data_IF_288677087268
#
_entry.id   IF_288677087268
#
_cell.length_a   1.000
_cell.length_b   1.000
_cell.length_c   1.000
_cell.angle_alpha   90.00
_cell.angle_beta   90.00
_cell.angle_gamma   90.00
#
_symmetry.space_group_name_H-M   'P 1'
#
loop_
_entity.id
_entity.type
_entity.pdbx_description
1 polymer ?
#
# COMPACT_ATOMS: atom_id res chain seq x y z
N UNK A 1 -4.58 -64.52 17.65
CA UNK A 1 -3.57 -65.33 17.14
C UNK A 1 -3.18 -63.97 16.05
N UNK A 2 -2.28 -63.19 15.72
CA UNK A 2 -1.26 -62.70 14.56
C UNK A 2 -0.45 -63.56 14.13
N UNK A 3 -1.43 -63.65 13.16
CA UNK A 3 -0.47 -64.72 11.90
C UNK A 3 0.34 -64.07 11.13
N UNK A 4 1.78 -64.61 11.59
CA UNK A 4 2.94 -64.00 11.37
C UNK A 4 3.15 -63.76 10.15
N UNK A 5 4.19 -62.41 9.82
CA UNK A 5 3.65 -61.70 8.33
C UNK A 5 4.54 -63.20 7.17
N UNK A 6 5.53 -63.98 7.84
CA UNK A 6 6.27 -64.63 7.28
C UNK A 6 5.34 -66.06 6.51
N UNK A 7 4.22 -66.15 7.53
CA UNK A 7 3.10 -67.13 6.86
C UNK A 7 2.76 -66.77 5.63
N UNK A 8 1.69 -65.11 5.77
CA UNK A 8 1.46 -64.56 5.05
C UNK A 8 2.04 -64.53 3.75
N UNK A 9 3.43 -64.00 3.61
CA UNK A 9 4.17 -64.02 2.42
C UNK A 9 4.62 -65.79 1.78
N UNK A 10 4.35 -66.72 2.92
CA UNK A 10 4.86 -68.04 2.27
C UNK A 10 3.51 -68.31 1.45
N UNK A 11 2.25 -67.89 1.42
CA UNK A 11 0.58 -68.16 0.83
C UNK A 11 0.73 -67.55 0.10
N UNK A 12 1.23 -66.38 -0.76
CA UNK A 12 1.71 -65.36 -1.25
C UNK A 12 2.57 -65.53 -2.48
N UNK A 13 3.15 -66.54 -2.00
CA UNK A 13 4.55 -66.66 -3.05
C UNK A 13 5.09 -66.77 -4.41
N UNK A 14 3.55 -66.78 -5.49
CA UNK A 14 3.49 -66.93 -6.43
C UNK A 14 2.34 -65.83 -7.05
N UNK A 15 1.76 -65.09 -6.60
CA UNK A 15 0.56 -64.12 -6.88
C UNK A 15 1.44 -62.71 -6.96
N UNK A 16 2.85 -62.90 -7.08
CA UNK A 16 3.43 -61.49 -7.22
C UNK A 16 3.33 -61.39 -8.72
N UNK A 17 2.92 -60.53 -9.66
CA UNK A 17 3.43 -60.71 -11.09
C UNK A 17 5.14 -60.09 -11.24
N UNK A 18 5.56 -60.72 -12.26
CA UNK A 18 6.84 -60.91 -12.71
C UNK A 18 7.05 -58.85 -12.91
N UNK A 19 7.62 -57.82 -12.17
CA UNK A 19 7.94 -56.34 -12.50
C UNK A 19 7.99 -55.97 -13.54
N UNK A 20 8.29 -56.93 -15.06
CA UNK A 20 8.46 -56.67 -15.89
C UNK A 20 7.60 -56.68 -17.30
N UNK A 21 6.30 -56.60 -16.77
CA UNK A 21 5.38 -56.53 -18.14
C UNK A 21 5.07 -55.15 -18.32
N UNK A 22 5.66 -54.80 -20.07
CA UNK A 22 5.52 -53.22 -20.57
C UNK A 22 3.77 -52.90 -20.61
N UNK A 23 3.64 -52.07 -18.99
CA UNK A 23 1.97 -51.52 -18.92
C UNK A 23 1.93 -51.38 -17.65
N UNK A 24 2.22 -52.09 -16.19
CA UNK A 24 1.96 -52.10 -15.05
C UNK A 24 2.71 -50.62 -14.19
N UNK A 25 2.12 -49.79 -13.93
CA UNK A 25 2.43 -48.54 -13.81
C UNK A 25 3.23 -48.46 -12.53
N UNK A 26 4.48 -48.26 -11.72
CA UNK A 26 4.77 -48.46 -10.66
C UNK A 26 4.52 -47.61 -9.42
N UNK A 27 3.72 -49.14 -8.78
CA UNK A 27 3.40 -48.21 -7.58
C UNK A 27 4.01 -47.96 -6.50
N UNK A 28 3.73 -46.81 -6.32
CA UNK A 28 4.67 -45.56 -5.79
C UNK A 28 5.33 -46.67 -4.19
N UNK A 29 6.48 -46.35 -3.90
CA UNK A 29 6.95 -46.91 -2.86
C UNK A 29 6.67 -46.43 -1.69
N UNK A 30 7.18 -47.47 -0.80
CA UNK A 30 6.75 -47.38 0.82
C UNK A 30 7.64 -45.58 0.95
N UNK A 31 8.52 -45.52 0.22
CA UNK A 31 9.74 -44.24 0.57
C UNK A 31 8.49 -43.06 -0.13
N UNK A 32 7.71 -43.61 -0.99
CA UNK A 32 7.39 -42.68 -1.99
C UNK A 32 6.13 -42.14 -1.08
N UNK A 33 4.95 -43.19 -0.82
CA UNK A 33 4.19 -43.04 0.44
C UNK A 33 4.82 -42.03 1.95
N UNK A 34 5.69 -42.72 2.34
CA UNK A 34 6.24 -41.69 3.46
C UNK A 34 6.47 -40.38 2.98
N UNK A 35 6.55 -40.56 1.90
CA UNK A 35 7.46 -38.78 1.08
C UNK A 35 5.95 -37.88 0.57
N UNK A 36 4.87 -38.38 0.70
CA UNK A 36 3.58 -37.76 0.33
C UNK A 36 3.25 -36.58 1.11
N UNK A 37 4.04 -36.69 2.37
CA UNK A 37 3.58 -35.20 3.14
C UNK A 37 4.67 -33.89 3.07
N UNK A 38 5.90 -34.14 2.04
CA UNK A 38 6.75 -33.46 1.72
C UNK A 38 7.06 -32.72 0.89
N UNK A 39 6.01 -32.06 0.53
CA UNK A 39 5.99 -30.79 -0.61
C UNK A 39 5.68 -29.67 0.63
N UNK A 40 6.32 -29.14 1.47
CA UNK A 40 6.00 -28.51 2.08
C UNK A 40 7.53 -28.09 2.56
N UNK A 41 7.76 -26.65 1.62
CA UNK A 41 9.35 -25.77 1.87
C UNK A 41 9.57 -25.67 2.88
N UNK A 42 11.26 -25.97 3.00
CA UNK A 42 11.77 -26.16 4.11
C UNK A 42 11.63 -24.39 5.31
N UNK A 43 11.29 -24.45 6.44
CA UNK A 43 11.39 -23.29 6.75
C UNK A 43 12.67 -22.25 6.63
N UNK A 44 12.36 -20.94 6.45
CA UNK A 44 13.22 -19.81 5.98
C UNK A 44 13.06 -18.82 7.07
N UNK A 45 14.04 -18.54 7.87
CA UNK A 45 13.36 -17.60 8.76
C UNK A 45 13.17 -16.18 8.69
N UNK A 46 14.22 -15.79 7.06
CA UNK A 46 14.23 -14.47 6.32
C UNK A 46 12.49 -14.30 5.88
N UNK A 47 12.16 -15.69 5.24
CA UNK A 47 10.81 -15.42 4.62
C UNK A 47 9.53 -15.62 5.41
N UNK A 48 10.03 -16.37 6.57
CA UNK A 48 8.70 -16.43 7.98
C UNK A 48 8.74 -14.65 8.40
N UNK A 49 10.00 -13.64 8.77
CA UNK A 49 10.32 -12.11 8.77
C UNK A 49 9.27 -11.83 8.29
N UNK A 50 9.49 -11.97 6.40
CA UNK A 50 9.05 -11.06 5.55
C UNK A 50 7.24 -11.14 5.49
N UNK A 51 7.03 -12.91 6.22
CA UNK A 51 5.78 -12.92 5.76
C UNK A 51 4.85 -11.74 6.88
N UNK A 52 5.20 -12.06 8.54
CA UNK A 52 5.04 -10.83 8.88
C UNK A 52 5.11 -9.51 8.94
N UNK A 53 6.25 -9.25 8.32
CA UNK A 53 5.89 -7.86 7.76
C UNK A 53 4.76 -7.09 7.16
N UNK A 54 5.00 -8.20 5.65
CA UNK A 54 3.68 -8.42 5.01
C UNK A 54 2.35 -7.96 5.36
N UNK A 55 2.07 -8.67 6.21
CA UNK A 55 0.84 -9.20 7.60
C UNK A 55 0.50 -7.91 8.60
N UNK A 56 1.83 -7.40 8.85
CA UNK A 56 1.64 -6.34 9.58
C UNK A 56 1.38 -4.81 8.83
N UNK A 57 1.79 -4.92 7.55
CA UNK A 57 1.35 -3.64 6.04
C UNK A 57 -0.02 -4.00 5.52
N UNK A 58 -0.42 -5.25 5.57
CA UNK A 58 -1.43 -5.38 4.43
C UNK A 58 -2.36 -5.42 5.35
N UNK A 59 -2.45 -5.54 6.78
CA UNK A 59 -3.59 -5.21 7.44
C UNK A 59 -3.76 -4.27 8.94
N UNK A 60 -2.68 -3.57 8.30
CA UNK A 60 -2.69 -2.33 9.12
C UNK A 60 -2.49 -2.43 10.70
N UNK A 61 -2.04 -3.69 11.45
CA UNK A 61 -1.66 -3.93 12.81
C UNK A 61 -0.68 -3.37 13.29
N UNK A 62 -0.90 -3.10 14.46
CA UNK A 62 0.27 -2.67 15.69
C UNK A 62 1.50 -3.16 15.35
N UNK A 63 2.49 -2.62 15.75
CA UNK A 63 3.73 -3.42 15.49
C UNK A 63 4.14 -3.91 16.66
N UNK A 64 3.48 -4.21 17.45
CA UNK A 64 3.46 -4.45 18.90
C UNK A 64 2.79 -6.32 18.77
N UNK A 65 1.60 -6.34 18.00
CA UNK A 65 1.49 -7.76 17.41
C UNK A 65 1.77 -9.04 17.65
N UNK A 66 3.40 -8.65 17.01
CA UNK A 66 4.43 -9.76 16.97
C UNK A 66 5.08 -10.06 18.39
N UNK A 67 4.73 -9.10 19.55
CA UNK A 67 5.37 -9.27 20.89
C UNK A 67 4.01 -9.94 21.75
N UNK A 68 3.00 -10.24 20.89
CA UNK A 68 1.59 -11.05 21.89
C UNK A 68 2.35 -12.53 22.34
N UNK A 69 2.25 -12.80 23.26
CA UNK A 69 2.75 -14.12 23.95
C UNK A 69 1.69 -15.20 23.24
N UNK A 70 0.58 -15.08 23.45
CA UNK A 70 0.19 -16.13 23.15
C UNK A 70 -0.43 -16.62 21.40
N UNK A 71 0.32 -15.40 20.43
CA UNK A 71 1.00 -15.21 19.16
C UNK A 71 2.24 -16.22 18.79
N UNK A 72 3.40 -15.64 19.98
CA UNK A 72 4.58 -16.39 19.92
C UNK A 72 4.16 -17.75 19.84
N UNK A 73 3.48 -18.05 21.26
CA UNK A 73 3.50 -19.89 21.51
C UNK A 73 2.84 -20.44 20.29
N UNK A 74 1.66 -19.95 19.50
CA UNK A 74 1.40 -20.52 17.95
C UNK A 74 2.40 -20.88 17.54
N UNK A 75 3.55 -20.01 17.20
CA UNK A 75 4.49 -19.92 16.03
C UNK A 75 5.48 -20.98 16.43
N UNK A 76 5.91 -20.91 17.80
CA UNK A 76 6.65 -21.73 18.64
C UNK A 76 6.36 -23.46 18.03
N UNK A 77 4.99 -23.19 18.77
CA UNK A 77 3.97 -24.66 18.47
C UNK A 77 4.26 -24.76 16.93
N UNK A 78 4.00 -24.52 16.36
CA UNK A 78 3.75 -24.33 14.55
C UNK A 78 5.55 -25.26 13.96
N UNK A 79 6.37 -24.16 14.37
CA UNK A 79 8.24 -24.21 14.06
C UNK A 79 8.86 -23.58 15.12
N UNK A 80 9.29 -24.66 16.30
CA UNK A 80 10.14 -24.03 17.14
C UNK A 80 11.35 -23.73 16.34
N UNK A 81 12.17 -23.37 15.38
CA UNK A 81 13.21 -22.80 15.29
C UNK A 81 12.78 -21.38 15.01
N UNK A 82 11.61 -21.25 14.77
CA UNK A 82 11.09 -19.86 14.65
C UNK A 82 11.27 -18.80 15.28
N UNK A 83 12.20 -17.78 15.27
CA UNK A 83 12.64 -16.89 15.94
C UNK A 83 11.52 -15.18 15.63
N UNK A 84 10.36 -14.94 15.92
CA UNK A 84 9.46 -13.66 16.08
C UNK A 84 10.53 -12.90 16.34
N UNK A 85 10.84 -11.59 14.92
CA UNK A 85 11.07 -10.51 15.07
C UNK A 85 10.31 -9.49 16.62
N UNK A 86 11.07 -8.66 17.02
CA UNK A 86 10.83 -7.41 17.61
C UNK A 86 10.01 -6.70 17.13
N UNK A 87 8.92 -5.73 17.59
CA UNK A 87 7.86 -5.00 17.32
C UNK A 87 9.43 -3.34 16.87
N UNK A 88 10.26 -2.93 17.34
CA UNK A 88 11.12 -2.52 16.91
C UNK A 88 11.95 -2.99 15.74
N UNK A 89 12.81 -3.72 15.62
CA UNK A 89 12.71 -4.45 13.97
C UNK A 89 12.03 -4.70 13.06
N UNK A 90 10.78 -4.75 13.58
CA UNK A 90 9.45 -5.25 12.51
C UNK A 90 9.31 -3.44 11.52
N UNK A 91 9.50 -2.37 12.84
CA UNK A 91 9.14 -0.94 12.88
C UNK A 91 10.23 -0.84 11.88
N UNK A 92 11.52 -0.71 11.87
CA UNK A 92 12.93 -0.30 11.47
C UNK A 92 12.97 -0.70 10.09
N UNK A 93 12.41 -2.22 9.79
CA UNK A 93 12.71 -3.00 8.54
C UNK A 93 11.36 -2.58 7.63
N UNK A 94 10.21 -1.97 8.06
CA UNK A 94 9.42 -1.42 7.29
C UNK A 94 9.73 -0.06 7.08
N UNK A 95 10.05 0.57 8.04
CA UNK A 95 10.54 2.01 7.41
C UNK A 95 11.73 1.87 6.52
N UNK A 96 12.30 1.40 6.56
CA UNK A 96 14.19 1.24 5.65
C UNK A 96 13.41 0.89 4.45
N UNK A 97 12.02 0.02 4.03
CA UNK A 97 11.88 -0.65 3.07
C UNK A 97 11.36 0.81 2.72
N UNK A 98 10.04 0.98 3.19
CA UNK A 98 9.64 2.33 2.78
C UNK A 98 10.05 3.68 1.84
N UNK A 99 11.32 3.93 2.46
CA UNK A 99 12.34 5.26 2.22
C UNK A 99 13.40 4.43 1.04
N UNK A 100 13.29 3.38 0.72
CA UNK A 100 13.89 2.82 -0.17
C UNK A 100 13.25 2.62 -1.66
N UNK A 101 11.85 2.49 -1.42
CA UNK A 101 10.70 2.47 -2.28
C UNK A 101 10.45 3.75 -2.95
N UNK A 102 10.52 4.62 -1.55
CA UNK A 102 10.28 6.17 -2.09
C UNK A 102 11.11 6.95 -2.59
N UNK A 103 12.46 6.65 -2.72
CA UNK A 103 13.99 6.66 -3.74
C UNK A 103 13.73 6.21 -4.90
N UNK A 104 13.17 5.31 -4.74
CA UNK A 104 12.95 4.13 -6.49
C UNK A 104 11.67 5.14 -7.05
N UNK A 105 10.39 5.41 -6.07
CA UNK A 105 9.30 6.37 -6.90
C UNK A 105 10.27 7.81 -7.56
N UNK A 106 10.96 8.81 -6.51
CA UNK A 106 11.38 9.80 -6.91
C UNK A 106 12.37 9.78 -8.11
N UNK A 107 12.68 8.32 -8.26
CA UNK A 107 13.71 8.35 -9.70
C UNK A 107 13.05 8.41 -11.08
N UNK A 108 11.63 7.09 -10.86
CA UNK A 108 10.45 6.83 -11.54
C UNK A 108 9.66 8.48 -12.16
N UNK A 109 9.90 8.93 -11.25
CA UNK A 109 8.74 10.57 -11.61
C UNK A 109 9.54 11.38 -12.84
N UNK A 110 11.13 11.32 -12.57
CA UNK A 110 11.51 12.23 -13.78
C UNK A 110 11.50 11.63 -14.60
N UNK A 111 11.63 10.46 -14.82
CA UNK A 111 11.67 9.37 -16.24
C UNK A 111 9.87 9.70 -16.36
N UNK A 112 9.29 10.32 -16.21
CA UNK A 112 7.45 11.40 -16.77
C UNK A 112 7.92 11.94 -18.10
N UNK A 113 8.23 11.63 -19.00
CA UNK A 113 8.04 12.35 -20.25
C UNK A 113 7.31 13.90 -20.51
N UNK A 114 5.88 13.51 -19.46
CA UNK A 114 5.22 15.05 -19.83
C UNK A 114 5.13 15.62 -18.34
N UNK A 115 4.25 16.64 -18.61
CA UNK A 115 3.25 17.36 -17.13
C UNK A 115 2.63 16.34 -16.26
N UNK A 116 2.54 16.35 -14.97
CA UNK A 116 1.91 15.89 -14.01
C UNK A 116 0.79 17.19 -13.88
N UNK A 117 -0.52 16.64 -13.61
CA UNK A 117 -1.41 17.33 -12.69
C UNK A 117 -1.44 16.83 -11.39
N UNK A 118 -2.25 17.56 -10.04
CA UNK A 118 -2.05 16.98 -8.56
C UNK A 118 -3.48 17.20 -8.28
N UNK A 119 -3.85 15.85 -7.67
CA UNK A 119 -5.23 16.67 -6.42
C UNK A 119 -5.05 16.27 -5.36
N UNK A 120 -5.61 17.49 -4.50
CA UNK A 120 -4.68 17.74 -3.27
C UNK A 120 -6.28 17.72 -2.31
N UNK A 121 -5.92 16.74 -1.45
CA UNK A 121 -7.36 17.25 -0.40
C UNK A 121 -6.79 17.17 1.34
N UNK A 122 -6.65 17.79 2.09
CA UNK A 122 -7.24 18.26 3.32
C UNK A 122 -8.22 18.32 4.17
N UNK A 123 -8.24 17.57 5.29
CA UNK A 123 -8.96 17.30 6.31
C UNK A 123 -8.62 17.21 7.52
N UNK A 124 -9.17 17.44 8.50
CA UNK A 124 -8.98 17.33 9.87
C UNK A 124 -9.41 15.73 10.42
N UNK A 125 -9.36 15.41 11.54
CA UNK A 125 -9.73 13.88 11.98
C UNK A 125 -10.66 14.46 13.29
N UNK A 126 -11.51 13.99 13.19
CA UNK A 126 -12.68 13.72 13.48
C UNK A 126 -13.27 14.79 14.68
N UNK A 127 -12.04 14.63 15.79
CA UNK A 127 -12.05 14.75 17.44
C UNK A 127 -10.96 16.33 17.04
N UNK A 128 -10.50 16.92 15.72
CA UNK A 128 -9.79 18.12 15.79
C UNK A 128 -8.43 18.29 15.94
N UNK A 129 -7.97 17.15 16.15
CA UNK A 129 -6.71 16.96 17.16
C UNK A 129 -5.46 16.52 15.82
N UNK A 130 -5.48 16.50 14.64
CA UNK A 130 -4.78 16.63 13.74
C UNK A 130 -5.21 16.41 12.20
N UNK A 131 -4.42 16.81 11.24
CA UNK A 131 -5.12 17.53 10.02
C UNK A 131 -3.81 16.55 8.79
N UNK A 132 -3.85 16.64 8.05
CA UNK A 132 -3.64 15.59 6.83
C UNK A 132 -3.31 15.84 5.78
N UNK A 133 -2.87 16.60 4.76
CA UNK A 133 -2.66 16.61 3.59
C UNK A 133 -2.25 15.51 2.84
N UNK A 134 -3.45 15.30 2.06
CA UNK A 134 -3.14 14.19 1.10
C UNK A 134 -2.60 14.89 -0.73
N UNK A 135 -1.47 14.14 -1.16
CA UNK A 135 -1.11 14.72 -2.62
C UNK A 135 -1.39 13.41 -3.62
N UNK A 136 -1.89 13.88 -4.52
CA UNK A 136 -2.00 12.96 -5.17
C UNK A 136 -1.56 13.35 -6.63
N UNK A 137 -0.84 12.35 -7.28
CA UNK A 137 0.02 13.29 -8.69
C UNK A 137 -1.07 12.16 -9.88
N UNK A 138 -0.88 12.81 -10.94
CA UNK A 138 -1.68 12.45 -12.35
C UNK A 138 -0.69 12.39 -13.53
N UNK A 139 -0.79 11.68 -14.06
CA UNK A 139 0.21 11.77 -15.94
C UNK A 139 0.11 10.54 -16.50
N UNK A 140 0.52 11.05 -17.73
CA UNK A 140 0.26 9.99 -18.78
C UNK A 140 1.50 9.10 -18.98
N UNK A 141 1.59 7.93 -18.93
CA UNK A 141 2.99 7.02 -19.19
C UNK A 141 3.42 6.99 -20.84
N UNK A 142 4.55 6.24 -20.84
CA UNK A 142 4.62 6.42 -22.71
C UNK A 142 3.53 5.59 -23.15
N UNK A 143 2.66 4.92 -22.84
CA UNK A 143 1.86 4.17 -23.50
C UNK A 143 0.44 5.11 -23.45
N UNK A 144 0.48 6.01 -23.26
CA UNK A 144 -0.94 7.03 -23.12
C UNK A 144 -1.73 6.31 -22.55
N UNK A 145 -1.33 5.92 -21.57
CA UNK A 145 -2.23 5.61 -20.22
C UNK A 145 -1.92 6.65 -18.81
N UNK A 146 -3.61 6.86 -18.35
CA UNK A 146 -3.48 7.53 -16.90
C UNK A 146 -2.65 6.80 -16.04
N UNK A 147 -1.98 7.42 -15.41
CA UNK A 147 -1.33 6.87 -13.89
C UNK A 147 -1.51 7.91 -12.89
N UNK A 148 -1.82 7.30 -11.52
CA UNK A 148 -2.14 8.11 -10.50
C UNK A 148 -1.49 7.66 -9.53
N UNK A 149 -0.66 8.32 -8.75
CA UNK A 149 0.48 7.90 -7.63
C UNK A 149 -0.04 8.69 -6.12
N UNK A 150 -0.04 8.14 -5.08
CA UNK A 150 -0.13 9.01 -3.90
C UNK A 150 0.59 9.47 -3.32
N UNK A 151 1.49 10.67 -3.56
CA UNK A 151 2.95 11.18 -3.78
C UNK A 151 3.72 11.09 -2.52
N UNK A 152 2.71 12.09 -1.73
CA UNK A 152 2.82 12.03 0.19
C UNK A 152 1.38 12.18 0.88
N UNK A 153 1.86 11.82 1.99
CA UNK A 153 0.62 11.85 2.85
C UNK A 153 1.26 12.32 4.28
N UNK A 154 0.99 13.92 4.42
CA UNK A 154 1.95 14.63 4.58
C UNK A 154 0.89 15.33 6.42
N UNK A 155 1.60 15.40 7.31
CA UNK A 155 0.91 16.06 8.44
C UNK A 155 1.01 17.17 8.72
N UNK A 156 0.29 17.93 8.53
CA UNK A 156 -0.18 19.65 8.84
C UNK A 156 -0.13 20.42 10.67
N UNK A 157 1.03 20.36 10.84
CA UNK A 157 1.41 20.88 12.28
C UNK A 157 0.73 22.60 12.25
N UNK A 158 -0.54 22.47 13.74
CA UNK A 158 -0.94 23.72 13.56
C UNK A 158 -2.15 24.55 12.55
N UNK A 159 -2.28 25.54 12.66
CA UNK A 159 -3.69 26.44 11.87
C UNK A 159 -3.12 25.89 10.61
N UNK A 160 -4.62 25.78 9.39
CA UNK A 160 -4.67 25.56 7.93
C UNK A 160 -4.80 27.00 7.49
N UNK A 161 -3.60 27.94 7.38
CA UNK A 161 -3.27 28.70 6.63
C UNK A 161 -3.23 28.49 5.07
N UNK A 162 -3.20 29.11 4.44
CA UNK A 162 -3.15 28.89 2.56
C UNK A 162 -0.96 28.90 2.60
N UNK A 163 -0.46 29.81 3.04
CA UNK A 163 0.40 29.88 2.91
C UNK A 163 1.57 28.39 3.85
N UNK A 164 0.94 27.66 4.70
CA UNK A 164 1.67 26.49 5.51
C UNK A 164 1.04 25.51 3.97
N UNK A 165 0.12 25.19 3.55
CA UNK A 165 0.07 24.96 2.54
C UNK A 165 0.74 24.76 1.49
N UNK A 166 1.05 25.70 1.37
CA UNK A 166 1.74 26.21 -0.03
C UNK A 166 3.06 25.64 0.37
N UNK A 167 3.87 26.22 1.58
CA UNK A 167 5.11 25.69 1.99
C UNK A 167 5.33 24.10 2.11
N UNK A 168 3.73 23.35 2.38
CA UNK A 168 3.94 21.89 2.68
C UNK A 168 3.76 21.45 1.08
N UNK A 169 3.02 21.85 -0.12
CA UNK A 169 2.88 21.64 -1.40
C UNK A 169 4.11 22.09 -2.09
N UNK A 170 5.24 22.76 -1.69
CA UNK A 170 6.37 23.32 -2.43
C UNK A 170 7.49 22.65 -2.12
N UNK A 171 7.41 21.99 -0.72
CA UNK A 171 8.68 21.19 -0.08
C UNK A 171 8.08 19.68 -0.44
N UNK A 172 7.53 19.04 -0.70
CA UNK A 172 6.67 17.94 -1.22
C UNK A 172 7.37 17.95 -2.75
N UNK A 173 7.15 18.81 -3.57
CA UNK A 173 7.34 18.60 -5.46
C UNK A 173 8.93 19.07 -4.92
N UNK A 174 9.59 19.71 -4.17
CA UNK A 174 11.07 20.21 -4.40
C UNK A 174 11.66 18.61 -4.06
N UNK A 175 11.47 18.22 -2.50
CA UNK A 175 12.06 16.66 -2.44
C UNK A 175 11.75 15.50 -3.41
N UNK A 176 10.81 15.54 -4.16
CA UNK A 176 10.40 14.44 -5.30
C UNK A 176 11.28 15.49 -6.96
N UNK A 177 11.68 15.99 -6.33
CA UNK A 177 12.07 16.91 -7.94
C UNK A 177 11.06 17.33 -9.10
N UNK A 178 9.95 17.74 -8.70
CA UNK A 178 9.00 17.41 -10.33
C UNK A 178 8.60 19.01 -10.08
N UNK A 179 8.62 19.95 -9.48
CA UNK A 179 8.16 21.29 -9.57
C UNK A 179 7.88 22.13 -10.88
N UNK A 180 9.32 21.48 -12.00
CA UNK A 180 9.21 21.83 -13.55
C UNK A 180 8.07 20.90 -14.03
N UNK A 181 7.74 19.69 -13.79
CA UNK A 181 6.56 19.23 -14.45
C UNK A 181 5.36 19.64 -13.86
N UNK A 182 5.05 20.48 -13.16
CA UNK A 182 3.86 21.06 -12.56
C UNK A 182 2.86 21.65 -13.77
N UNK A 183 1.80 20.89 -14.44
CA UNK A 183 0.69 21.43 -15.19
C UNK A 183 -0.69 22.18 -14.80
N UNK A 184 -1.30 21.46 -13.77
CA UNK A 184 -2.17 21.64 -12.92
C UNK A 184 -2.34 21.22 -11.53
N UNK A 185 -3.51 21.77 -10.33
CA UNK A 185 -3.70 21.53 -9.09
C UNK A 185 -5.14 21.51 -8.84
N UNK A 186 -5.93 20.80 -8.64
CA UNK A 186 -7.00 20.33 -8.30
C UNK A 186 -7.46 20.44 -6.65
N UNK A 187 -8.26 21.11 -6.10
CA UNK A 187 -8.46 21.25 -4.71
C UNK A 187 -9.84 21.16 -4.52
N UNK A 188 -10.25 20.52 -3.38
CA UNK A 188 -12.13 21.35 -3.06
C UNK A 188 -12.06 22.52 -2.79
N UNK A 189 -13.28 23.23 -2.51
CA UNK A 189 -13.91 24.38 -3.25
C UNK A 189 -13.81 25.34 -1.55
N UNK A 190 -13.00 24.83 -0.71
CA UNK A 190 -12.29 25.85 0.18
C UNK A 190 -11.93 27.12 0.04
N UNK A 191 -12.50 28.16 1.03
CA UNK A 191 -11.70 29.57 0.62
C UNK A 191 -10.63 29.50 0.82
N UNK A 192 -9.97 28.81 1.88
CA UNK A 192 -7.97 28.39 2.21
C UNK A 192 -7.56 28.04 1.17
N UNK A 193 -8.20 27.13 0.24
CA UNK A 193 -7.61 27.31 -1.13
C UNK A 193 -7.02 28.14 -1.64
N UNK A 194 -8.22 29.41 -1.74
CA UNK A 194 -7.61 30.46 -2.90
C UNK A 194 -6.45 31.15 -2.50
N UNK A 195 -6.48 31.15 -0.90
CA UNK A 195 -5.29 31.97 -0.32
C UNK A 195 -3.86 31.16 -0.44
N UNK A 196 -3.97 29.50 -0.85
CA UNK A 196 -2.85 28.55 -0.86
C UNK A 196 -2.78 29.24 -2.24
N UNK A 197 -3.35 28.72 -3.15
CA UNK A 197 -2.84 28.62 -4.89
C UNK A 197 -1.86 29.98 -5.16
N UNK A 198 -2.58 31.13 -4.44
CA UNK A 198 -2.39 32.43 -4.97
C UNK A 198 -0.45 32.22 -3.99
N UNK A 199 -0.61 32.42 -2.53
CA UNK A 199 0.85 32.07 -1.69
C UNK A 199 1.93 31.44 -2.47
N UNK A 200 1.45 30.02 -3.26
CA UNK A 200 2.37 28.69 -3.92
C UNK A 200 2.98 29.30 -5.18
N UNK A 201 2.06 30.04 -5.98
CA UNK A 201 2.31 30.71 -7.05
C UNK A 201 3.24 31.68 -6.76
N UNK A 202 3.30 33.00 -6.08
CA UNK A 202 4.43 33.91 -5.92
C UNK A 202 5.23 33.18 -5.33
N UNK A 203 5.34 32.23 -4.33
CA UNK A 203 6.26 31.27 -3.95
C UNK A 203 7.29 30.38 -4.73
N UNK A 204 6.92 30.07 -5.76
CA UNK A 204 7.32 29.23 -7.19
C UNK A 204 8.17 30.56 -8.04
N UNK A 205 7.75 31.60 -8.51
CA UNK A 205 7.93 32.65 -8.95
C UNK A 205 9.47 33.56 -8.56
N UNK A 206 8.86 33.47 -7.17
CA UNK A 206 10.56 33.75 -6.03
C UNK A 206 11.50 32.99 -6.49
N UNK A 207 11.11 31.46 -6.57
CA UNK A 207 11.86 30.09 -7.10
C UNK A 207 12.90 29.96 -8.58
N UNK A 208 11.83 30.86 -9.42
CA UNK A 208 12.15 30.72 -10.73
C UNK A 208 11.42 29.74 -11.82
N UNK A 209 10.03 29.19 -11.36
CA UNK A 209 9.15 28.41 -11.59
C UNK A 209 7.99 29.24 -11.87
N UNK A 210 7.01 28.94 -12.63
CA UNK A 210 5.53 29.65 -13.49
C UNK A 210 4.33 28.35 -13.04
N UNK A 211 3.50 29.34 -12.20
CA UNK A 211 2.38 28.90 -12.05
C UNK A 211 1.40 29.65 -11.63
N UNK A 212 0.29 29.58 -12.31
CA UNK A 212 -0.63 30.60 -12.75
C UNK A 212 -2.08 30.17 -12.15
N UNK A 213 -1.72 30.35 -10.88
CA UNK A 213 -3.35 30.54 -9.65
C UNK A 213 -4.69 30.60 -10.20
N UNK A 214 -4.97 31.01 -11.66
CA UNK A 214 -6.05 31.20 -11.82
C UNK A 214 -6.24 30.07 -13.12
N UNK A 215 -5.13 29.87 -13.92
CA UNK A 215 -5.52 29.02 -15.41
C UNK A 215 -5.16 27.65 -15.11
N UNK A 216 -4.33 27.48 -13.96
CA UNK A 216 -3.58 26.13 -13.45
C UNK A 216 -4.94 25.59 -12.29
N UNK A 217 -5.44 26.16 -11.98
CA UNK A 217 -6.29 25.73 -10.66
C UNK A 217 -7.38 25.00 -11.10
N UNK A 218 -7.81 24.36 -10.92
CA UNK A 218 -9.34 23.17 -11.34
C UNK A 218 -9.72 22.92 -9.63
N UNK A 219 -11.33 23.57 -9.97
CA UNK A 219 -12.01 23.20 -8.49
C UNK A 219 -12.48 21.27 -8.51
N UNK A 220 -12.29 20.88 -7.26
CA UNK A 220 -13.43 19.49 -7.35
C UNK A 220 -14.39 19.22 -8.15
N UNK A 221 -14.41 19.03 -9.09
CA UNK A 221 -15.82 18.54 -9.64
C UNK A 221 -17.16 17.70 -8.73
N UNK A 222 -16.97 16.46 -8.11
CA UNK A 222 -17.73 16.11 -6.87
C UNK A 222 -18.02 17.47 -5.66
N UNK A 223 -17.37 18.13 -5.40
CA UNK A 223 -17.82 19.32 -4.49
C UNK A 223 -18.54 20.40 -4.96
N UNK A 224 -18.04 20.37 -6.77
CA UNK A 224 -19.09 21.66 -7.39
C UNK A 224 -20.55 20.39 -7.41
N UNK A 225 -20.53 19.41 -7.83
CA UNK A 225 -21.77 19.35 -7.92
C UNK A 225 -22.44 18.84 -6.64
N UNK A 226 -22.37 18.58 -5.28
CA UNK A 226 -22.35 18.42 -3.72
C UNK A 226 -22.82 19.64 -3.69
N UNK A 227 -22.45 21.03 -3.93
CA UNK A 227 -23.00 22.37 -3.48
C UNK A 227 -24.30 22.70 -4.49
N UNK A 228 -24.01 21.97 -5.69
CA UNK A 228 -25.40 21.85 -6.66
C UNK A 228 -26.89 21.42 -5.86
N UNK A 229 -26.58 20.26 -5.66
CA UNK A 229 -27.62 19.33 -4.77
C UNK A 229 -27.82 20.07 -3.95
N UNK A 230 -26.65 20.67 -2.95
CA UNK A 230 -27.47 21.32 -1.33
C UNK A 230 -28.22 22.85 -1.51
N UNK A 231 -27.88 22.82 -2.73
CA UNK A 231 -28.99 24.74 -3.33
C UNK A 231 -30.01 24.06 -3.44
N UNK A 232 -30.00 22.95 -4.49
CA UNK A 232 -31.34 22.67 -4.36
C UNK A 232 -32.20 22.12 -3.75
N UNK A 233 -31.89 21.23 -3.00
CA UNK A 233 -32.26 20.82 -1.19
C UNK A 233 -32.66 22.01 -0.35
N UNK A 234 -32.12 22.73 -0.40
CA UNK A 234 -32.32 24.21 0.71
C UNK A 234 -33.36 24.62 -0.14
N UNK A 235 -33.56 25.12 -1.58
CA UNK A 235 -34.54 25.71 -2.17
C UNK A 235 -36.17 24.76 -1.85
N UNK A 236 -35.81 23.46 -2.18
CA UNK A 236 -36.84 22.47 -2.12
C UNK A 236 -37.16 22.34 -0.62
N UNK A 237 -36.53 21.75 0.73
CA UNK A 237 -36.87 22.03 1.86
C UNK A 237 -37.39 23.36 2.52
N UNK A 238 -36.99 24.51 2.20
CA UNK A 238 -37.85 25.66 2.46
C UNK A 238 -39.48 25.71 1.81
N UNK A 239 -39.76 24.92 1.00
CA UNK A 239 -41.05 24.95 -0.15
C UNK A 239 -41.88 23.63 0.82
N UNK A 240 -41.30 22.55 1.17
CA UNK A 240 -42.12 21.66 1.93
C UNK A 240 -42.10 21.54 3.37
N UNK A 241 -41.59 22.51 3.87
CA UNK A 241 -41.23 22.81 5.38
C UNK A 241 -42.81 23.76 5.63
N UNK A 242 -43.52 24.41 4.12
CA UNK A 242 -44.31 25.71 4.77
C UNK A 242 -45.93 24.26 4.55
#
# INVERSE_FOLDING_TARGET
>A
TTSNLKKHLKLHKGRVPELNEPGVKEGATVLDMLNRNCHREPFNQQKFTNLIKSWVIKRNRSFQIVEDDELRSIFTYLEPRAVVPSADLVKRQITTNFEKERKGLQQKLQEIPGCIAITTDIWTTSNNEKSFMAVTIHYLNVSWKIKHILLDFIFMEGSHTGAAIASAMENCLQKNRIISKLMAITCDNASSNIKFLNDFSNSLSLAGFYFDSTQQSIRCFGHVLNLTVQSILNVVGDELGK
#
